data_IF_127826459117
#
_entry.id   IF_127826459117
#
_cell.length_a   1.000
_cell.length_b   1.000
_cell.length_c   1.000
_cell.angle_alpha   90.00
_cell.angle_beta   90.00
_cell.angle_gamma   90.00
#
_symmetry.space_group_name_H-M   'P 1'
#
loop_
_entity.id
_entity.type
_entity.pdbx_description
1 polymer ?
#
# COMPACT_ATOMS: atom_id res chain seq x y z
N UNK A 1 17.26 -6.48 -10.28
CA UNK A 1 16.80 -7.10 -9.62
C UNK A 1 16.93 -6.43 -8.62
N UNK A 2 16.82 -5.68 -7.61
CA UNK A 2 16.81 -4.67 -6.53
C UNK A 2 15.76 -3.76 -7.01
N UNK A 3 16.35 -2.76 -8.02
CA UNK A 3 15.06 -1.85 -8.16
C UNK A 3 13.88 -2.06 -9.09
N UNK A 4 13.52 -3.07 -9.38
CA UNK A 4 12.45 -4.04 -9.41
C UNK A 4 11.24 -4.58 -8.33
N UNK A 5 11.91 -5.57 -7.79
CA UNK A 5 11.31 -6.43 -6.51
C UNK A 5 11.52 -5.33 -5.36
N UNK A 6 12.34 -4.52 -4.89
CA UNK A 6 12.19 -3.47 -4.12
C UNK A 6 11.17 -2.46 -4.04
N UNK A 7 10.66 -1.63 -5.25
CA UNK A 7 9.71 -1.07 -5.27
C UNK A 7 8.52 -1.84 -5.51
N UNK A 8 8.47 -2.73 -5.91
CA UNK A 8 6.74 -3.65 -5.96
C UNK A 8 6.83 -4.26 -4.77
N UNK A 9 7.58 -4.70 -3.97
CA UNK A 9 7.65 -5.06 -2.05
C UNK A 9 7.14 -4.30 -1.36
N UNK A 10 7.60 -2.93 -1.39
CA UNK A 10 7.61 -1.85 -0.97
C UNK A 10 5.98 -1.63 -0.77
N UNK A 11 5.43 -1.39 -1.89
CA UNK A 11 4.04 -0.70 -2.55
C UNK A 11 3.45 -2.01 -2.03
N UNK A 12 3.67 -3.19 -2.08
CA UNK A 12 2.78 -4.51 -1.17
C UNK A 12 2.60 -4.46 -0.34
N UNK A 13 3.62 -4.09 0.83
CA UNK A 13 3.77 -4.11 1.90
C UNK A 13 2.99 -2.89 2.36
N UNK A 14 3.09 -1.90 1.58
CA UNK A 14 2.06 -0.53 2.01
C UNK A 14 0.62 -0.96 1.78
N UNK A 15 0.45 -1.75 1.06
CA UNK A 15 -1.30 -1.86 1.16
C UNK A 15 -1.68 -2.67 1.90
N UNK A 16 -0.75 -3.67 3.33
CA UNK A 16 -1.27 -4.42 3.81
C UNK A 16 -1.70 -3.39 5.08
N UNK A 17 -1.58 -1.94 4.85
CA UNK A 17 -2.18 -1.34 5.43
C UNK A 17 -3.43 -0.57 5.26
N UNK A 18 -4.24 -1.59 4.61
CA UNK A 18 -5.57 -0.91 3.94
C UNK A 18 -6.28 -2.59 3.90
N UNK A 19 -5.71 -3.45 3.25
CA UNK A 19 -6.04 -4.82 3.30
C UNK A 19 -5.75 -5.52 4.72
N UNK A 20 -5.24 -5.77 5.78
CA UNK A 20 -4.78 -6.26 6.69
C UNK A 20 -3.71 -7.01 6.44
N UNK A 21 -3.08 -7.71 7.87
CA UNK A 21 -2.14 -8.67 8.24
C UNK A 21 -2.55 -9.83 9.00
N UNK A 22 -1.88 -10.83 8.72
CA UNK A 22 -2.20 -12.05 10.06
C UNK A 22 -1.35 -11.80 10.90
N UNK A 23 -1.36 -10.42 11.74
CA UNK A 23 -0.70 -10.74 12.91
C UNK A 23 -1.53 -10.41 14.21
N UNK A 24 -1.06 -11.06 15.60
CA UNK A 24 -1.68 -10.69 17.32
C UNK A 24 -0.75 -9.85 17.82
N UNK A 25 -1.54 -9.34 18.93
CA UNK A 25 -0.40 -8.49 20.21
C UNK A 25 -1.07 -9.04 21.35
N UNK A 26 -0.68 -10.20 21.82
CA UNK A 26 -0.80 -10.51 23.44
C UNK A 26 -0.10 -9.93 24.35
N UNK A 27 -0.69 -8.82 25.26
CA UNK A 27 0.04 -8.47 25.95
C UNK A 27 -0.04 -8.69 27.41
N UNK A 28 -1.10 -10.24 27.07
CA UNK A 28 -1.11 -11.51 28.78
C UNK A 28 0.19 -12.06 28.11
N UNK A 29 1.10 -11.88 27.27
CA UNK A 29 2.03 -13.00 27.06
C UNK A 29 4.12 -11.82 28.25
N UNK A 30 3.28 -10.23 28.47
CA UNK A 30 3.97 -9.47 29.49
C UNK A 30 4.23 -10.58 30.64
N UNK A 31 3.21 -11.12 31.40
CA UNK A 31 2.87 -11.26 32.80
C UNK A 31 3.44 -13.11 32.69
N UNK A 32 3.73 -13.65 32.01
CA UNK A 32 4.07 -14.58 31.39
C UNK A 32 2.85 -16.18 31.41
N UNK A 33 1.66 -15.17 31.07
CA UNK A 33 0.47 -15.73 30.87
C UNK A 33 0.17 -16.39 29.23
N UNK A 34 0.75 -16.51 28.28
CA UNK A 34 1.06 -16.72 27.12
C UNK A 34 1.20 -18.18 26.91
N UNK A 35 0.77 -18.78 26.13
CA UNK A 35 0.98 -20.17 25.20
C UNK A 35 1.95 -20.43 24.87
N UNK A 36 2.36 -18.89 24.11
CA UNK A 36 3.89 -19.05 23.01
C UNK A 36 5.43 -18.45 23.80
N UNK A 37 5.31 -18.49 25.12
CA UNK A 37 6.03 -17.80 26.05
C UNK A 37 5.76 -16.22 25.94
N UNK A 38 7.96 -15.35 26.19
CA UNK A 38 7.14 -13.84 26.61
C UNK A 38 7.12 -13.33 25.01
N UNK A 39 6.93 -13.76 23.99
CA UNK A 39 7.07 -12.80 22.36
C UNK A 39 5.32 -12.15 22.45
N UNK A 40 5.42 -10.97 22.62
CA UNK A 40 4.30 -10.30 22.73
C UNK A 40 3.09 -10.25 21.50
N UNK A 41 4.53 -9.90 20.04
CA UNK A 41 4.02 -10.09 18.31
C UNK A 41 4.35 -10.59 17.72
N UNK A 42 3.40 -11.52 17.40
CA UNK A 42 3.46 -12.40 16.87
C UNK A 42 2.86 -12.53 15.08
N UNK A 43 3.27 -13.20 14.47
CA UNK A 43 3.27 -13.24 12.73
C UNK A 43 2.41 -14.85 13.07
N UNK A 44 0.80 -14.63 12.80
CA UNK A 44 -0.26 -15.61 13.13
C UNK A 44 -0.02 -17.00 11.74
N UNK A 45 0.81 -16.67 10.53
CA UNK A 45 0.69 -17.64 9.17
C UNK A 45 2.47 -17.62 9.34
N UNK A 46 2.47 -18.64 8.94
CA UNK A 46 4.01 -19.61 8.84
C UNK A 46 5.21 -19.06 7.74
N UNK A 47 4.37 -18.18 6.62
CA UNK A 47 4.82 -17.57 6.22
C UNK A 47 5.38 -15.56 6.15
N UNK A 48 5.33 -15.90 7.11
CA UNK A 48 5.56 -14.22 8.35
C UNK A 48 5.32 -13.42 7.42
N UNK A 49 4.11 -12.93 6.77
CA UNK A 49 4.35 -11.68 6.19
C UNK A 49 4.09 -11.69 4.13
N UNK A 50 5.01 -12.66 4.05
CA UNK A 50 5.02 -13.35 2.66
C UNK A 50 3.71 -13.51 2.18
N UNK A 51 3.07 -14.08 3.03
CA UNK A 51 1.03 -14.26 2.72
C UNK A 51 0.60 -13.29 2.42
N UNK A 52 0.87 -11.84 2.44
CA UNK A 52 0.77 -10.05 2.03
C UNK A 52 0.53 -10.47 0.54
N UNK A 53 1.29 -11.24 -0.10
CA UNK A 53 1.37 -11.65 -1.71
C UNK A 53 0.36 -12.59 -1.89
N UNK A 54 -0.20 -12.76 -1.56
CA UNK A 54 -1.86 -13.86 -2.38
C UNK A 54 -2.82 -12.76 -2.29
N UNK A 55 -3.00 -11.57 -1.58
CA UNK A 55 -3.75 -10.65 -1.61
C UNK A 55 -3.48 -9.99 -3.23
N UNK A 56 -4.60 -9.95 -4.06
CA UNK A 56 -4.62 -9.26 -5.55
C UNK A 56 -4.43 -7.58 -5.43
N UNK A 57 -5.16 -7.50 -4.66
CA UNK A 57 -5.37 -6.15 -4.23
C UNK A 57 -4.20 -5.17 -3.73
N UNK A 58 -3.08 -5.96 -3.10
CA UNK A 58 -1.72 -5.62 -3.01
C UNK A 58 -0.62 -5.41 -3.98
N UNK A 59 -0.76 -6.31 -5.16
CA UNK A 59 -0.16 -6.22 -6.15
C UNK A 59 -0.33 -4.92 -7.00
N UNK A 60 -1.74 -4.57 -6.80
CA UNK A 60 -2.37 -3.35 -7.61
C UNK A 60 -1.59 -2.12 -6.86
N UNK A 61 -1.40 -2.20 -6.29
CA UNK A 61 -0.17 -0.92 -4.98
C UNK A 61 0.72 -1.01 -5.56
N UNK A 62 1.29 -2.37 -5.16
CA UNK A 62 3.29 -3.13 -5.64
C UNK A 62 3.21 -2.22 -6.69
N UNK A 63 2.29 -2.58 -7.65
CA UNK A 63 3.03 -2.39 -9.39
C UNK A 63 2.45 -0.63 -9.60
N UNK A 64 1.66 -0.04 -8.66
CA UNK A 64 1.66 1.44 -8.69
C UNK A 64 2.87 1.98 -8.53
N UNK A 65 3.53 1.40 -7.50
CA UNK A 65 4.51 1.92 -7.35
C UNK A 65 5.89 1.63 -7.77
N UNK A 66 6.22 0.79 -8.20
CA UNK A 66 6.77 0.30 -9.43
C UNK A 66 6.95 1.01 -10.31
N UNK A 67 5.80 1.39 -11.12
CA UNK A 67 5.99 2.25 -12.06
C UNK A 67 6.10 3.67 -12.37
N UNK A 68 5.35 3.91 -10.92
CA UNK A 68 5.25 5.81 -10.78
C UNK A 68 7.34 5.66 -10.68
N UNK A 69 7.91 5.09 -9.57
CA UNK A 69 9.23 5.05 -9.52
C UNK A 69 9.95 4.93 -10.92
N UNK A 70 9.62 4.36 -11.87
CA UNK A 70 10.06 4.47 -13.42
C UNK A 70 9.54 5.76 -14.11
N UNK A 71 8.85 6.05 -13.37
CA UNK A 71 7.92 7.71 -14.49
C UNK A 71 8.83 8.57 -13.75
N UNK A 72 9.12 8.39 -12.53
CA UNK A 72 9.85 9.75 -11.92
C UNK A 72 11.73 9.43 -11.94
N UNK A 73 12.08 8.64 -12.49
CA UNK A 73 13.52 8.30 -13.32
C UNK A 73 13.42 8.56 -14.60
N UNK A 74 12.58 8.52 -15.36
CA UNK A 74 12.26 8.87 -17.16
C UNK A 74 12.22 10.33 -16.66
N UNK A 75 11.37 11.39 -16.14
CA UNK A 75 11.07 12.85 -15.59
C UNK A 75 12.65 13.14 -15.26
N UNK A 76 13.34 12.72 -14.23
CA UNK A 76 14.20 13.28 -13.76
C UNK A 76 15.59 13.07 -15.08
N UNK A 77 15.38 12.10 -15.96
CA UNK A 77 16.35 12.23 -17.04
C UNK A 77 16.02 13.35 -18.15
N UNK A 78 14.39 13.57 -18.58
CA UNK A 78 14.25 14.60 -19.22
C UNK A 78 14.98 15.95 -18.53
N UNK A 79 14.51 16.19 -17.41
CA UNK A 79 14.95 17.01 -17.09
C UNK A 79 16.30 17.81 -16.25
N UNK A 80 17.03 16.87 -15.83
CA UNK A 80 18.56 16.86 -15.68
C UNK A 80 19.66 16.21 -16.46
N UNK A 81 19.46 15.76 -17.28
CA UNK A 81 20.45 14.65 -18.29
C UNK A 81 20.61 15.69 -19.54
N UNK A 82 21.75 15.43 -20.16
CA UNK A 82 22.53 16.69 -20.98
C UNK A 82 22.49 15.98 -22.36
N UNK A 83 21.29 14.91 -22.55
CA UNK A 83 22.44 13.88 -23.59
C UNK A 83 20.79 13.82 -24.65
N UNK A 84 20.88 14.63 -25.87
CA UNK A 84 19.54 14.71 -26.79
C UNK A 84 18.72 13.40 -27.02
N UNK A 85 19.53 11.88 -27.19
CA UNK A 85 19.26 10.45 -27.80
C UNK A 85 18.54 10.29 -26.51
N UNK A 86 18.96 10.28 -25.15
CA UNK A 86 18.55 9.52 -23.71
C UNK A 86 17.41 9.89 -23.74
N UNK A 87 17.24 11.88 -23.20
CA UNK A 87 16.02 12.48 -23.42
C UNK A 87 15.10 12.35 -24.18
N UNK A 88 14.79 12.40 -25.41
CA UNK A 88 14.11 11.87 -26.62
C UNK A 88 13.07 10.46 -26.36
N UNK A 89 14.10 9.64 -25.65
CA UNK A 89 13.80 8.35 -25.29
C UNK A 89 13.37 7.91 -23.87
N UNK A 90 13.44 8.96 -23.05
CA UNK A 90 13.25 9.12 -21.61
C UNK A 90 11.71 9.61 -21.62
N UNK A 91 11.42 10.44 -22.50
CA UNK A 91 10.16 11.14 -22.79
C UNK A 91 8.93 9.74 -22.98
N UNK A 92 9.21 8.92 -23.97
CA UNK A 92 8.66 8.00 -24.36
C UNK A 92 8.26 6.77 -23.43
N UNK A 93 9.26 6.76 -22.69
CA UNK A 93 9.50 6.58 -21.48
C UNK A 93 8.48 6.34 -20.33
N UNK A 94 8.49 7.57 -19.85
CA UNK A 94 7.53 8.53 -18.86
C UNK A 94 5.93 8.46 -19.06
N UNK A 95 5.29 7.82 -20.70
CA UNK A 95 4.18 7.60 -20.94
C UNK A 95 4.27 6.05 -20.84
N UNK A 96 5.09 5.24 -21.15
CA UNK A 96 4.65 3.95 -21.53
C UNK A 96 5.17 3.13 -19.23
N UNK A 97 5.27 3.87 -18.77
CA UNK A 97 5.13 3.56 -17.13
C UNK A 97 4.08 4.52 -16.49
N UNK A 98 3.80 5.95 -17.23
CA UNK A 98 3.07 6.57 -16.84
C UNK A 98 2.03 6.26 -16.17
N UNK A 99 1.22 5.27 -17.54
CA UNK A 99 -0.20 4.92 -17.71
C UNK A 99 -0.58 3.93 -17.44
N UNK A 100 0.31 2.68 -17.42
CA UNK A 100 0.32 1.51 -16.09
C UNK A 100 0.11 1.99 -14.39
N UNK A 101 1.04 3.02 -13.91
CA UNK A 101 0.98 3.48 -13.10
C UNK A 101 -0.58 3.66 -12.35
N UNK A 102 -0.95 4.95 -13.84
CA UNK A 102 -2.20 5.41 -13.49
C UNK A 102 -3.47 4.89 -13.19
N UNK A 103 -3.53 3.51 -13.88
CA UNK A 103 -4.04 2.36 -13.85
C UNK A 103 -4.31 1.74 -12.61
N UNK A 104 -2.99 0.82 -12.57
CA UNK A 104 -2.57 0.01 -10.74
C UNK A 104 -3.12 1.47 -9.69
N UNK A 105 -2.92 2.61 -10.00
CA UNK A 105 -3.05 2.77 -8.71
C UNK A 105 -4.82 3.40 -8.49
N UNK A 106 -5.23 3.61 -10.06
CA UNK A 106 -6.98 4.02 -9.12
C UNK A 106 -7.75 2.71 -9.58
N UNK A 107 -7.08 1.25 -9.78
CA UNK A 107 -7.76 0.13 -9.63
C UNK A 107 -7.81 -0.34 -8.24
N UNK A 108 -6.61 0.21 -7.44
CA UNK A 108 -6.08 0.51 -6.00
C UNK A 108 -6.83 1.32 -4.79
N UNK A 109 -7.28 2.40 -5.21
CA UNK A 109 -7.70 3.56 -4.88
C UNK A 109 -9.32 3.21 -5.02
N UNK A 110 -9.79 2.87 -6.30
CA UNK A 110 -11.23 2.46 -6.05
C UNK A 110 -11.99 1.50 -5.10
N UNK A 111 -10.91 0.60 -5.36
CA UNK A 111 -11.29 -0.70 -4.34
C UNK A 111 -10.99 -0.66 -3.09
N UNK A 112 -10.23 0.43 -2.42
CA UNK A 112 -10.04 0.70 -1.07
C UNK A 112 -10.93 1.87 -1.21
N UNK A 113 -11.38 2.33 -1.64
CA UNK A 113 -12.61 3.76 -1.50
C UNK A 113 -13.59 2.36 -0.71
N UNK A 114 -14.20 1.19 -1.56
CA UNK A 114 -15.67 0.77 -1.77
C UNK A 114 -15.11 -0.50 -0.47
N UNK A 115 -14.15 -0.97 0.11
CA UNK A 115 -13.96 -1.74 0.53
C UNK A 115 -14.28 -1.29 2.06
N UNK A 116 -14.87 -2.47 2.91
CA UNK A 116 -14.64 -2.40 4.57
C UNK A 116 -13.56 -1.87 5.15
N UNK A 117 -13.94 -1.42 6.28
CA UNK A 117 -12.76 -0.56 6.68
C UNK A 117 -12.67 -0.81 8.27
N UNK A 118 -11.71 -0.82 9.08
CA UNK A 118 -11.80 -0.75 10.80
C UNK A 118 -11.85 0.55 11.20
N UNK A 119 -13.38 0.62 11.71
CA UNK A 119 -13.71 2.15 12.64
C UNK A 119 -13.65 1.58 14.34
N UNK A 120 -13.41 2.60 14.94
CA UNK A 120 -13.87 2.44 16.41
C UNK A 120 -14.86 3.38 16.62
N UNK A 121 -15.48 2.99 17.61
CA UNK A 121 -16.77 2.98 18.46
C UNK A 121 -16.50 4.40 19.39
N UNK A 122 -16.87 5.80 19.52
CA UNK A 122 -16.09 6.62 20.46
C UNK A 122 -16.77 6.68 21.33
N UNK A 123 -17.42 5.85 21.39
CA UNK A 123 -18.28 5.49 23.39
C UNK A 123 -17.40 4.40 23.91
N UNK A 124 -17.74 2.94 22.92
CA UNK A 124 -17.37 1.65 23.53
C UNK A 124 -16.04 1.34 23.03
N UNK A 125 -15.37 2.05 22.64
CA UNK A 125 -13.77 2.19 22.00
C UNK A 125 -13.86 0.69 20.95
N UNK A 126 -14.95 -0.06 21.11
CA UNK A 126 -15.02 -1.40 20.24
C UNK A 126 -14.32 -1.24 18.77
N UNK A 127 -13.46 -1.73 18.35
CA UNK A 127 -13.18 -1.96 17.00
C UNK A 127 -14.16 -2.86 16.16
N UNK A 128 -14.84 -2.26 15.09
CA UNK A 128 -15.30 -2.88 13.65
C UNK A 128 -15.52 -2.70 12.50
N UNK A 129 -15.77 -3.56 11.89
CA UNK A 129 -16.04 -3.15 10.39
C UNK A 129 -16.88 -2.62 9.62
N UNK A 130 -16.39 -1.40 9.08
CA UNK A 130 -17.62 -0.33 8.88
C UNK A 130 -17.91 -0.57 7.38
N UNK A 131 -18.85 -0.91 5.98
CA UNK A 131 -18.28 -0.63 4.62
C UNK A 131 -18.15 0.71 4.26
N UNK A 132 -17.41 0.36 3.04
CA UNK A 132 -16.58 2.08 2.82
C UNK A 132 -15.97 2.44 3.60
N UNK A 133 -15.51 2.51 4.59
CA UNK A 133 -14.91 3.44 5.73
C UNK A 133 -14.16 4.93 4.74
N UNK A 134 -13.36 4.15 4.00
CA UNK A 134 -12.35 5.19 3.64
C UNK A 134 -13.16 6.06 2.77
N UNK A 135 -14.35 5.66 1.97
CA UNK A 135 -15.09 6.65 1.26
C UNK A 135 -15.62 7.78 2.20
N UNK A 136 -16.60 7.14 3.26
CA UNK A 136 -17.32 7.73 4.57
C UNK A 136 -16.04 8.97 5.04
N UNK A 137 -15.25 8.69 5.08
CA UNK A 137 -14.07 9.40 5.77
C UNK A 137 -13.68 10.74 5.23
N UNK A 138 -13.39 10.22 3.47
CA UNK A 138 -13.31 11.59 2.37
C UNK A 138 -14.49 12.31 2.49
N UNK A 139 -15.69 12.04 2.20
CA UNK A 139 -16.92 12.77 2.67
C UNK A 139 -17.17 13.54 4.00
N UNK A 140 -16.45 12.81 5.07
CA UNK A 140 -16.78 13.81 6.59
C UNK A 140 -15.20 14.42 6.12
N UNK A 141 -14.97 14.63 5.65
CA UNK A 141 -13.10 15.37 5.71
C UNK A 141 -13.42 15.84 4.07
N UNK A 142 -14.42 16.82 3.79
CA UNK A 142 -13.92 16.97 2.33
C UNK A 142 -12.41 17.95 2.32
N UNK A 143 -12.10 18.66 2.79
CA UNK A 143 -10.40 19.37 2.49
C UNK A 143 -9.65 18.22 2.42
N UNK A 144 -9.95 17.37 2.84
CA UNK A 144 -8.68 15.80 2.86
C UNK A 144 -9.14 15.87 1.36
N UNK A 145 -10.13 15.43 1.33
CA UNK A 145 -10.97 14.88 -0.61
C UNK A 145 -10.25 15.92 -1.88
N UNK A 146 -10.35 17.22 -1.23
CA UNK A 146 -10.53 18.11 -2.43
C UNK A 146 -8.72 18.05 -2.76
N UNK A 147 -8.08 17.81 -1.82
CA UNK A 147 -6.22 17.87 -1.40
C UNK A 147 -5.38 16.27 -2.38
N UNK A 148 -6.14 15.86 -1.76
CA UNK A 148 -5.49 13.96 -2.15
C UNK A 148 -5.59 14.49 -4.07
#
# INVERSE_FOLDING_TARGET
>A
INGVLGTFLLGAAVATFFTGSEFTVNKGNIVGLGDAGPVISQWQNPLHGIEALGDARNWFLGLAVLFLARTLASLFFVNRLNHDILVDRSRKFTLYNGVPFVVFFLAFLIWTLVADGYAVNPETKVVFLEPAKYLHNFLDMPLVLIVF
#
